data_IF_387857743910
#
_entry.id   IF_387857743910
#
_cell.length_a   1.000
_cell.length_b   1.000
_cell.length_c   1.000
_cell.angle_alpha   90.00
_cell.angle_beta   90.00
_cell.angle_gamma   90.00
#
_symmetry.space_group_name_H-M   'P 1'
#
loop_
_entity.id
_entity.type
_entity.pdbx_description
1 polymer ?
#
# COMPACT_ATOMS: atom_id res chain seq x y z
N UNK A 1 32.04 -66.12 81.88
CA UNK A 1 32.02 -66.57 80.51
C UNK A 1 30.66 -65.91 79.52
N UNK A 2 30.84 -64.97 78.99
CA UNK A 2 29.72 -64.20 78.58
C UNK A 2 29.83 -64.04 76.48
N UNK A 3 28.93 -64.35 76.23
CA UNK A 3 28.55 -64.40 74.75
C UNK A 3 26.40 -64.96 74.42
N UNK A 4 26.11 -64.23 74.40
CA UNK A 4 25.87 -62.93 73.56
C UNK A 4 24.63 -63.66 72.57
N UNK A 5 23.30 -62.80 72.70
CA UNK A 5 21.99 -63.03 72.17
C UNK A 5 22.11 -62.29 70.87
N UNK A 6 21.47 -63.48 69.76
CA UNK A 6 21.24 -62.56 68.39
C UNK A 6 19.62 -62.82 67.77
N UNK A 7 18.64 -62.23 68.07
CA UNK A 7 17.22 -62.12 67.22
C UNK A 7 18.08 -61.70 65.77
N UNK A 8 17.58 -62.56 65.13
CA UNK A 8 16.95 -62.52 63.59
C UNK A 8 16.07 -62.66 63.39
N UNK A 9 15.01 -61.43 62.95
CA UNK A 9 14.06 -61.29 62.34
C UNK A 9 14.60 -61.39 60.77
N UNK A 10 13.93 -62.43 59.93
CA UNK A 10 13.49 -62.46 58.77
C UNK A 10 12.50 -61.71 58.08
N UNK A 11 12.98 -60.50 58.05
CA UNK A 11 12.65 -59.47 56.69
C UNK A 11 12.33 -59.91 55.50
N UNK A 12 11.09 -61.07 55.22
CA UNK A 12 10.92 -61.01 53.95
C UNK A 12 11.07 -59.99 52.70
N UNK A 13 11.85 -60.31 52.22
CA UNK A 13 12.53 -58.86 50.87
C UNK A 13 11.24 -59.23 50.11
N UNK A 14 10.27 -58.18 50.27
CA UNK A 14 9.16 -57.80 49.10
C UNK A 14 10.18 -57.43 47.55
N UNK A 15 10.21 -58.51 46.56
CA UNK A 15 10.57 -58.33 45.14
C UNK A 15 10.66 -58.04 44.65
N UNK A 16 10.30 -56.16 44.01
CA UNK A 16 9.26 -55.25 43.25
C UNK A 16 9.22 -56.02 42.31
N UNK A 17 8.60 -56.79 41.65
CA UNK A 17 8.06 -57.35 40.27
C UNK A 17 7.38 -55.98 39.37
N UNK A 18 7.17 -54.87 40.26
CA UNK A 18 6.08 -53.87 39.59
C UNK A 18 7.22 -53.19 38.82
N UNK A 19 8.30 -53.21 39.29
CA UNK A 19 9.75 -52.52 38.52
C UNK A 19 10.02 -53.23 37.12
N UNK A 20 10.14 -54.10 36.72
CA UNK A 20 10.99 -54.82 36.15
C UNK A 20 9.52 -54.92 35.09
N UNK A 21 8.24 -55.02 35.09
CA UNK A 21 7.16 -54.95 34.30
C UNK A 21 7.07 -53.43 33.63
N UNK A 22 7.19 -52.22 34.49
CA UNK A 22 7.65 -51.29 34.09
C UNK A 22 8.95 -51.03 33.21
N UNK A 23 10.08 -51.27 33.46
CA UNK A 23 11.24 -51.84 33.22
C UNK A 23 10.99 -52.00 30.91
N UNK A 24 10.43 -53.16 31.48
CA UNK A 24 10.15 -54.11 29.97
C UNK A 24 9.01 -53.12 29.08
N UNK A 25 8.08 -52.87 29.81
CA UNK A 25 6.98 -52.05 29.04
C UNK A 25 7.46 -50.08 28.56
N UNK A 26 8.40 -49.80 29.09
CA UNK A 26 9.44 -48.56 28.39
C UNK A 26 9.92 -48.77 27.62
N UNK A 27 10.90 -50.09 27.61
CA UNK A 27 11.87 -50.58 26.77
C UNK A 27 10.49 -51.08 25.04
N UNK A 28 9.53 -51.58 25.65
CA UNK A 28 8.75 -51.49 24.14
C UNK A 28 8.10 -50.23 23.72
N UNK A 29 7.92 -49.22 24.77
CA UNK A 29 7.51 -47.84 23.93
C UNK A 29 8.90 -47.31 23.14
N UNK A 30 9.51 -47.35 23.96
CA UNK A 30 10.77 -46.52 23.25
C UNK A 30 11.34 -47.28 21.95
N UNK A 31 11.15 -48.52 21.74
CA UNK A 31 11.44 -49.52 20.45
C UNK A 31 10.26 -49.17 19.27
N UNK A 32 9.19 -48.75 19.73
CA UNK A 32 8.09 -47.86 18.99
C UNK A 32 8.09 -46.85 18.18
N UNK A 33 8.28 -46.48 19.26
CA UNK A 33 8.81 -44.76 19.16
C UNK A 33 10.15 -44.73 18.34
N UNK A 34 11.27 -45.48 18.77
CA UNK A 34 12.45 -45.14 17.76
C UNK A 34 12.16 -45.68 16.00
N UNK A 35 11.64 -47.16 16.24
CA UNK A 35 11.14 -47.58 14.38
C UNK A 35 9.92 -46.38 14.01
N UNK A 36 8.95 -46.10 14.91
CA UNK A 36 8.18 -44.62 14.12
C UNK A 36 9.22 -43.52 13.90
N UNK A 37 9.66 -43.12 14.51
CA UNK A 37 10.96 -42.02 14.04
C UNK A 37 11.58 -42.67 13.02
N UNK A 38 12.61 -43.57 13.16
CA UNK A 38 13.23 -43.92 12.01
C UNK A 38 12.43 -44.31 10.37
N UNK A 39 11.33 -44.63 10.40
CA UNK A 39 10.48 -44.66 8.78
C UNK A 39 9.72 -43.05 8.83
N UNK A 40 9.58 -42.25 9.77
CA UNK A 40 8.88 -40.87 9.56
C UNK A 40 10.39 -39.64 9.16
N UNK A 41 11.38 -39.93 10.16
CA UNK A 41 12.49 -39.00 10.30
C UNK A 41 13.09 -38.69 9.10
N UNK A 42 13.11 -39.15 7.38
CA UNK A 42 13.41 -38.93 6.31
C UNK A 42 12.10 -38.00 6.04
N UNK A 43 10.64 -38.23 5.89
CA UNK A 43 9.75 -37.25 5.51
C UNK A 43 9.69 -35.99 6.34
N UNK A 44 9.99 -35.66 7.88
CA UNK A 44 10.14 -35.04 8.87
C UNK A 44 11.34 -33.90 8.33
N UNK A 45 12.47 -34.58 8.13
CA UNK A 45 13.42 -33.47 7.71
C UNK A 45 13.08 -32.84 6.25
N UNK A 46 12.72 -33.96 5.19
CA UNK A 46 12.20 -33.39 3.98
C UNK A 46 11.52 -32.02 4.05
N UNK A 47 10.34 -31.90 4.91
CA UNK A 47 9.16 -31.12 5.03
C UNK A 47 10.13 -29.90 5.95
N UNK A 48 11.19 -30.38 6.83
CA UNK A 48 11.51 -29.12 7.47
C UNK A 48 12.50 -28.43 6.28
N UNK A 49 13.36 -29.39 5.47
CA UNK A 49 14.09 -28.77 4.37
C UNK A 49 13.40 -27.99 3.17
N UNK A 50 12.19 -28.61 2.98
CA UNK A 50 11.09 -27.30 2.08
C UNK A 50 10.94 -26.35 3.00
N UNK A 51 10.82 -26.12 3.81
CA UNK A 51 9.97 -25.28 4.82
C UNK A 51 11.16 -24.00 4.78
N UNK A 52 12.81 -24.21 5.50
CA UNK A 52 13.69 -23.64 5.29
C UNK A 52 14.45 -23.38 3.92
N UNK A 53 14.34 -23.77 2.54
CA UNK A 53 14.40 -23.38 0.95
C UNK A 53 13.44 -22.53 1.21
N UNK A 54 12.10 -22.23 1.18
CA UNK A 54 10.89 -21.55 0.99
C UNK A 54 11.17 -19.80 2.04
N UNK A 55 11.36 -20.66 2.97
CA UNK A 55 11.67 -19.12 3.75
C UNK A 55 13.16 -18.49 3.55
N UNK A 56 14.03 -18.92 3.20
CA UNK A 56 15.25 -19.05 2.42
C UNK A 56 15.07 -17.80 1.19
N UNK A 57 14.45 -18.39 0.56
CA UNK A 57 14.00 -17.87 -0.99
C UNK A 57 12.93 -17.06 -0.56
N UNK A 58 11.98 -16.74 -0.20
CA UNK A 58 11.11 -15.38 0.21
C UNK A 58 11.86 -14.47 1.14
N UNK A 59 12.89 -14.82 1.77
CA UNK A 59 13.89 -13.50 2.34
C UNK A 59 14.54 -13.17 1.64
N UNK A 60 15.43 -13.78 0.84
CA UNK A 60 16.13 -13.28 -0.16
C UNK A 60 15.52 -12.28 -1.43
N UNK A 61 14.42 -13.14 -1.91
CA UNK A 61 13.71 -11.96 -2.94
C UNK A 61 13.30 -10.71 -1.58
N UNK A 62 12.68 -10.74 -0.41
CA UNK A 62 12.31 -9.34 0.31
C UNK A 62 13.11 -8.31 0.07
N UNK A 63 14.96 -8.93 0.54
CA UNK A 63 15.94 -8.20 0.50
C UNK A 63 16.80 -7.85 -0.35
N UNK A 64 16.06 -8.25 -1.75
CA UNK A 64 16.24 -7.73 -3.25
C UNK A 64 14.93 -6.69 -3.26
N UNK A 65 13.78 -6.98 -2.97
CA UNK A 65 12.70 -5.97 -2.86
C UNK A 65 13.07 -4.60 -2.39
N UNK A 66 13.83 -4.46 -1.23
CA UNK A 66 13.69 -4.09 -0.11
C UNK A 66 15.01 -2.54 -0.31
N UNK A 67 15.89 -3.21 -1.13
CA UNK A 67 16.97 -2.40 -1.83
C UNK A 67 16.87 -1.86 -3.05
N UNK A 68 15.84 -2.46 -3.65
CA UNK A 68 15.44 -1.61 -5.08
C UNK A 68 14.45 -0.47 -4.51
N UNK A 69 13.58 -0.41 -3.89
CA UNK A 69 12.72 0.13 -3.07
C UNK A 69 13.53 1.15 -2.46
N UNK A 70 14.89 1.28 -1.81
CA UNK A 70 15.75 2.04 -1.13
C UNK A 70 16.23 2.96 -2.45
N UNK A 71 16.86 2.21 -2.96
CA UNK A 71 17.41 3.22 -4.46
C UNK A 71 16.29 4.08 -4.76
N UNK A 72 15.21 3.54 -5.30
CA UNK A 72 14.05 4.85 -5.49
C UNK A 72 13.57 5.55 -4.99
N UNK A 73 13.48 4.84 -3.55
CA UNK A 73 13.36 6.11 -2.43
C UNK A 73 14.57 7.20 -2.40
N UNK A 74 15.59 6.92 -2.49
CA UNK A 74 16.80 7.75 -2.43
C UNK A 74 16.99 9.15 -4.11
N UNK A 75 16.50 7.89 -5.05
CA UNK A 75 16.14 9.06 -6.69
C UNK A 75 15.19 9.66 -6.18
N UNK A 76 14.10 9.65 -5.93
CA UNK A 76 12.82 10.20 -5.30
C UNK A 76 13.13 11.62 -4.42
N UNK A 77 13.57 10.96 -3.02
CA UNK A 77 13.83 11.93 -2.03
C UNK A 77 15.09 13.70 -3.08
N UNK A 78 16.10 12.96 -3.77
CA UNK A 78 17.05 13.56 -4.24
C UNK A 78 16.76 15.11 -5.42
N UNK A 79 15.27 14.02 -6.48
CA UNK A 79 14.27 14.82 -7.17
C UNK A 79 13.62 16.03 -6.60
N UNK A 80 13.16 15.83 -5.43
CA UNK A 80 12.61 16.56 -4.35
C UNK A 80 13.35 17.90 -4.10
N UNK A 81 14.37 17.85 -3.70
CA UNK A 81 15.42 18.67 -3.21
C UNK A 81 15.88 19.32 -4.34
N UNK A 82 16.04 18.78 -5.42
CA UNK A 82 16.60 19.76 -6.52
C UNK A 82 15.53 20.71 -6.84
N UNK A 83 14.32 20.25 -6.91
CA UNK A 83 13.22 20.98 -7.22
C UNK A 83 13.25 22.25 -6.21
N UNK A 84 13.11 21.95 -5.09
CA UNK A 84 13.29 22.89 -3.83
C UNK A 84 14.92 23.90 -3.87
N UNK A 85 15.94 23.55 -4.29
CA UNK A 85 16.88 24.19 -4.92
C UNK A 85 16.89 25.16 -5.80
N UNK A 86 16.15 24.89 -6.96
CA UNK A 86 15.58 25.23 -8.24
C UNK A 86 16.32 24.92 -9.26
N UNK A 87 17.19 23.27 -9.38
CA UNK A 87 17.44 23.01 -10.66
C UNK A 87 16.62 21.67 -10.95
N UNK A 88 15.21 22.53 -11.64
CA UNK A 88 14.33 22.00 -12.26
C UNK A 88 14.61 20.75 -12.98
N UNK A 89 15.77 21.22 -13.74
CA UNK A 89 15.78 19.94 -15.50
C UNK A 89 16.73 19.47 -14.57
N UNK A 90 17.52 19.08 -13.73
CA UNK A 90 17.97 18.21 -13.50
C UNK A 90 16.76 17.40 -12.10
N UNK A 91 16.42 18.09 -11.85
CA UNK A 91 15.15 16.68 -10.64
C UNK A 91 13.96 16.78 -12.33
N UNK A 92 13.79 16.68 -13.03
CA UNK A 92 12.89 16.01 -13.89
C UNK A 92 14.02 14.96 -14.78
N UNK A 93 15.18 14.77 -15.12
CA UNK A 93 15.66 13.68 -15.26
C UNK A 93 15.77 12.67 -14.51
N UNK A 94 15.74 12.76 -13.24
CA UNK A 94 15.38 11.92 -12.00
C UNK A 94 14.20 11.04 -12.01
N UNK A 95 13.31 12.05 -12.49
CA UNK A 95 11.34 11.46 -12.01
C UNK A 95 11.81 11.10 -13.21
N UNK A 96 11.52 11.65 -14.63
CA UNK A 96 11.38 10.78 -15.86
C UNK A 96 12.27 9.32 -16.11
N UNK A 97 13.37 9.24 -14.89
CA UNK A 97 14.00 7.88 -15.01
C UNK A 97 13.27 7.08 -13.89
N UNK A 98 12.48 7.55 -13.21
CA UNK A 98 11.96 6.71 -12.21
C UNK A 98 10.62 6.48 -12.58
N UNK A 99 9.65 7.12 -13.54
CA UNK A 99 8.47 7.36 -14.12
C UNK A 99 7.85 6.32 -14.38
N UNK A 100 6.82 5.86 -14.15
CA UNK A 100 5.55 4.95 -14.32
C UNK A 100 4.43 4.98 -13.89
N UNK A 101 3.59 5.48 -14.88
CA UNK A 101 2.05 5.77 -14.45
C UNK A 101 1.65 4.16 -14.50
N UNK A 102 2.01 3.21 -14.56
CA UNK A 102 1.22 1.87 -14.47
C UNK A 102 1.83 1.29 -13.26
N UNK A 103 2.88 1.76 -12.59
CA UNK A 103 4.02 1.52 -11.43
C UNK A 103 3.21 1.93 -10.24
N UNK A 104 3.94 1.57 -8.95
CA UNK A 104 3.11 1.65 -7.55
C UNK A 104 4.80 1.93 -6.49
N UNK A 105 4.00 2.88 -5.70
CA UNK A 105 4.81 3.43 -5.10
C UNK A 105 5.94 4.64 -5.39
N UNK A 106 7.26 4.36 -5.40
CA UNK A 106 7.96 5.67 -5.70
C UNK A 106 7.95 5.95 -7.19
N UNK A 107 7.81 5.09 -8.49
CA UNK A 107 7.74 4.85 -9.87
C UNK A 107 6.07 6.08 -10.00
N UNK A 108 5.26 5.15 -9.19
CA UNK A 108 4.17 6.22 -9.85
C UNK A 108 4.36 8.27 -9.01
N UNK A 109 5.02 7.63 -8.08
CA UNK A 109 5.07 9.18 -7.33
C UNK A 109 5.87 10.03 -8.36
N UNK A 110 6.85 9.00 -8.90
CA UNK A 110 7.99 9.80 -10.36
C UNK A 110 6.81 10.88 -10.97
N UNK A 111 6.16 9.85 -11.44
CA UNK A 111 5.27 10.14 -12.67
C UNK A 111 4.13 10.92 -12.40
N UNK A 112 3.54 11.42 -10.91
CA UNK A 112 3.04 12.17 -10.68
C UNK A 112 3.44 13.60 -10.60
N UNK A 113 4.84 13.68 -10.07
CA UNK A 113 5.74 14.76 -9.46
C UNK A 113 6.47 14.95 -10.96
N UNK A 114 6.97 14.54 -12.07
CA UNK A 114 7.50 14.77 -13.45
C UNK A 114 6.32 15.61 -14.33
N UNK A 115 5.18 15.02 -14.41
CA UNK A 115 3.93 15.67 -15.11
C UNK A 115 3.53 17.01 -14.29
N UNK A 116 3.57 17.24 -13.00
CA UNK A 116 3.30 18.20 -12.38
C UNK A 116 4.72 19.70 -12.80
N UNK A 117 6.10 18.99 -12.88
CA UNK A 117 7.02 19.64 -12.99
C UNK A 117 7.46 19.96 -14.37
N UNK A 118 6.98 19.19 -15.08
CA UNK A 118 6.57 19.48 -16.62
C UNK A 118 5.99 20.45 -17.34
N UNK A 119 4.53 20.64 -16.65
CA UNK A 119 3.46 21.60 -16.46
C UNK A 119 3.87 22.85 -16.11
N UNK A 120 5.14 22.86 -14.84
CA UNK A 120 5.22 24.17 -14.47
C UNK A 120 6.57 24.74 -15.08
N UNK A 121 7.54 23.64 -15.63
CA UNK A 121 8.05 24.37 -16.92
C UNK A 121 7.52 24.46 -18.12
N UNK A 122 6.35 24.53 -18.34
CA UNK A 122 5.50 24.72 -19.77
C UNK A 122 5.32 23.81 -20.63
N UNK A 123 6.08 22.42 -20.11
CA UNK A 123 6.35 21.13 -21.24
C UNK A 123 4.93 20.43 -21.14
N UNK A 124 3.46 21.09 -21.62
CA UNK A 124 2.43 21.08 -21.75
C UNK A 124 1.91 19.46 -22.19
N UNK A 125 2.58 19.01 -23.14
CA UNK A 125 2.31 17.85 -23.58
C UNK A 125 3.08 16.62 -23.09
N UNK A 126 4.04 17.13 -22.30
CA UNK A 126 4.68 15.64 -21.26
C UNK A 126 3.59 15.94 -20.47
N UNK A 127 3.24 16.76 -19.58
CA UNK A 127 2.06 16.89 -18.37
C UNK A 127 0.88 16.13 -19.08
N UNK A 128 0.74 16.56 -20.31
CA UNK A 128 -0.94 15.65 -20.62
C UNK A 128 -0.54 14.23 -20.92
N UNK A 129 0.53 13.79 -21.89
CA UNK A 129 1.13 12.50 -21.92
C UNK A 129 1.07 11.94 -20.60
N UNK A 130 1.54 12.23 -19.59
CA UNK A 130 2.31 11.36 -18.50
C UNK A 130 -0.09 11.12 -17.57
N UNK A 131 -0.46 12.11 -17.44
CA UNK A 131 -2.18 12.19 -16.95
C UNK A 131 -2.26 11.58 -17.84
N UNK A 132 -2.84 11.35 -19.42
CA UNK A 132 -3.59 11.03 -19.81
C UNK A 132 -3.47 8.95 -19.64
N UNK A 133 -1.98 9.15 -19.80
CA UNK A 133 -1.45 7.69 -19.24
C UNK A 133 -2.18 7.15 -17.88
N UNK A 134 -2.20 7.82 -16.80
CA UNK A 134 -2.51 7.60 -15.31
C UNK A 134 -3.89 7.58 -15.58
N UNK A 135 -4.59 8.52 -16.01
CA UNK A 135 -6.32 8.31 -16.41
C UNK A 135 -6.85 7.08 -17.17
N UNK A 136 -5.82 5.85 -17.80
CA UNK A 136 -5.99 4.95 -18.17
C UNK A 136 -6.56 4.00 -17.70
N UNK A 137 -6.91 3.15 -18.15
CA UNK A 137 -7.27 1.54 -17.64
C UNK A 137 -5.92 0.73 -17.22
N UNK A 138 -4.70 1.35 -17.37
CA UNK A 138 -3.72 0.92 -16.93
C UNK A 138 -2.67 0.80 -15.64
N UNK A 139 -3.38 2.26 -15.26
CA UNK A 139 -3.30 2.96 -14.08
C UNK A 139 -3.02 2.00 -12.73
N UNK A 140 -2.46 2.24 -11.74
CA UNK A 140 -1.92 1.34 -10.30
C UNK A 140 -3.34 1.23 -9.37
N UNK A 141 -4.47 2.08 -9.78
CA UNK A 141 -5.81 1.82 -8.81
C UNK A 141 -6.96 2.91 -9.33
N UNK A 142 -8.08 2.47 -9.32
CA UNK A 142 -9.35 3.37 -9.69
C UNK A 142 -8.79 4.84 -9.16
N UNK A 143 -8.43 4.87 -7.79
CA UNK A 143 -7.80 6.67 -7.29
C UNK A 143 -7.15 6.98 -8.36
N UNK A 144 -5.82 6.06 -8.58
CA UNK A 144 -4.83 6.86 -9.66
C UNK A 144 -5.19 7.28 -10.72
N UNK A 145 -6.00 6.89 -11.54
CA UNK A 145 -7.32 7.10 -12.73
C UNK A 145 -8.06 8.45 -12.48
N UNK A 146 -8.67 8.22 -11.48
CA UNK A 146 -10.27 9.76 -10.95
C UNK A 146 -8.50 10.83 -10.99
N UNK A 147 -7.58 10.70 -10.37
CA UNK A 147 -6.46 11.83 -10.02
C UNK A 147 -5.82 12.30 -11.62
N UNK A 148 -5.47 11.36 -12.28
CA UNK A 148 -5.20 11.82 -13.96
C UNK A 148 -6.46 11.93 -14.66
N UNK A 149 -7.45 11.69 -14.70
CA UNK A 149 -8.83 12.61 -15.31
C UNK A 149 -8.58 13.97 -14.32
N UNK A 150 -8.33 14.12 -12.90
CA UNK A 150 -8.81 15.65 -12.59
C UNK A 150 -7.57 16.64 -13.31
N UNK A 151 -6.12 16.28 -13.24
CA UNK A 151 -5.24 16.98 -14.19
C UNK A 151 -5.53 17.00 -15.17
N UNK A 152 -5.72 16.14 -16.18
CA UNK A 152 -6.25 16.18 -17.03
C UNK A 152 -7.60 16.92 -17.10
N UNK A 153 -8.53 17.20 -16.81
CA UNK A 153 -9.74 18.24 -16.91
C UNK A 153 -9.37 19.41 -16.81
N UNK A 154 -8.23 20.03 -15.35
CA UNK A 154 -7.58 20.71 -15.09
C UNK A 154 -6.41 21.48 -15.73
N UNK A 155 -6.07 21.00 -16.55
CA UNK A 155 -5.50 21.33 -18.27
C UNK A 155 -6.42 22.04 -19.30
N UNK A 156 -7.49 21.35 -19.25
CA UNK A 156 -8.14 21.49 -20.23
C UNK A 156 -9.15 22.53 -19.84
N UNK A 157 -8.90 23.17 -18.67
CA UNK A 157 -10.64 23.78 -18.03
C UNK A 157 -10.52 25.14 -18.64
N UNK A 158 -9.82 26.06 -19.21
CA UNK A 158 -10.10 26.93 -20.08
C UNK A 158 -10.42 26.78 -21.56
N UNK A 159 -9.80 25.94 -22.16
CA UNK A 159 -10.23 26.06 -23.61
C UNK A 159 -10.86 24.73 -24.41
N UNK A 160 -11.07 23.65 -23.32
CA UNK A 160 -11.80 22.46 -23.67
C UNK A 160 -13.01 22.33 -23.28
N UNK A 161 -13.79 21.58 -24.54
CA UNK A 161 -15.28 21.29 -24.64
C UNK A 161 -16.07 21.23 -22.98
N UNK A 162 -16.79 22.71 -22.79
CA UNK A 162 -18.09 21.75 -20.85
C UNK A 162 -18.45 20.94 -20.88
N UNK A 163 -19.12 20.33 -22.26
CA UNK A 163 -19.56 19.27 -21.96
C UNK A 163 -19.05 17.97 -21.91
N UNK A 164 -17.74 17.91 -22.64
CA UNK A 164 -17.14 16.93 -22.62
C UNK A 164 -16.35 16.52 -21.05
N UNK A 165 -15.71 17.79 -20.40
CA UNK A 165 -15.03 17.90 -19.14
C UNK A 165 -16.22 17.98 -18.19
N UNK A 166 -17.05 18.48 -18.22
CA UNK A 166 -18.50 17.65 -17.39
C UNK A 166 -18.59 16.15 -17.25
N UNK A 167 -18.64 15.76 -18.54
CA UNK A 167 -19.17 14.18 -18.38
C UNK A 167 -17.86 13.53 -17.64
N UNK A 168 -16.73 13.93 -17.89
CA UNK A 168 -15.72 13.28 -17.41
C UNK A 168 -15.82 13.22 -16.00
N UNK A 169 -15.77 14.57 -15.59
CA UNK A 169 -15.60 14.71 -13.80
C UNK A 169 -17.13 14.17 -13.16
N UNK A 170 -18.24 14.12 -13.77
CA UNK A 170 -19.55 13.68 -12.86
C UNK A 170 -19.28 12.25 -12.03
N UNK A 171 -18.76 11.25 -12.69
CA UNK A 171 -18.27 9.90 -12.34
C UNK A 171 -17.59 9.68 -11.20
N UNK A 172 -17.04 10.93 -10.73
CA UNK A 172 -15.94 11.12 -9.89
C UNK A 172 -16.49 11.94 -8.49
N UNK A 173 -17.63 12.56 -9.01
CA UNK A 173 -18.58 13.10 -7.97
C UNK A 173 -19.02 11.95 -6.69
N UNK A 174 -19.50 10.45 -7.01
CA UNK A 174 -19.57 9.51 -6.43
C UNK A 174 -19.73 9.54 -4.98
N UNK A 175 -20.51 9.30 -4.18
CA UNK A 175 -20.66 9.55 -2.44
C UNK A 175 -18.79 8.95 -1.74
N UNK A 176 -18.86 7.97 -2.18
CA UNK A 176 -17.47 7.32 -1.36
C UNK A 176 -16.08 7.58 -2.25
N UNK A 177 -16.16 8.62 -3.11
CA UNK A 177 -14.94 8.76 -3.91
C UNK A 177 -14.24 9.59 -3.12
N UNK A 178 -12.81 9.91 -3.46
CA UNK A 178 -12.17 9.91 -2.59
C UNK A 178 -11.70 11.10 -2.77
N UNK A 179 -11.91 11.77 -4.23
CA UNK A 179 -11.80 13.46 -5.14
C UNK A 179 -13.25 14.00 -5.43
N UNK A 180 -14.42 13.19 -5.16
CA UNK A 180 -15.98 13.71 -4.80
C UNK A 180 -15.67 15.40 -5.04
N UNK A 181 -14.90 15.92 -3.42
CA UNK A 181 -15.11 17.52 -3.45
C UNK A 181 -14.54 18.15 -4.65
N UNK A 182 -13.03 17.51 -4.90
CA UNK A 182 -12.92 18.18 -6.13
C UNK A 182 -12.99 18.52 -7.19
N UNK A 183 -13.86 17.07 -7.61
CA UNK A 183 -14.67 17.29 -8.66
C UNK A 183 -15.61 18.20 -9.04
N UNK A 184 -16.33 18.14 -7.86
CA UNK A 184 -17.50 18.89 -7.01
C UNK A 184 -17.09 20.95 -7.38
N UNK A 185 -15.84 21.10 -7.18
CA UNK A 185 -15.11 22.34 -6.93
C UNK A 185 -14.96 22.57 -8.87
N UNK A 186 -14.40 21.75 -9.56
CA UNK A 186 -13.95 22.26 -10.42
C UNK A 186 -15.12 21.71 -11.75
N UNK A 187 -16.69 21.35 -11.60
CA UNK A 187 -17.53 21.22 -11.61
C UNK A 187 -18.15 22.84 -11.76
N UNK A 188 -18.09 23.58 -10.48
CA UNK A 188 -18.34 24.52 -10.23
C UNK A 188 -17.49 25.79 -11.09
N UNK A 189 -16.55 25.52 -11.10
CA UNK A 189 -15.80 26.40 -11.81
C UNK A 189 -15.89 26.26 -13.54
N UNK A 190 -16.52 24.98 -14.17
CA UNK A 190 -17.28 24.95 -15.08
C UNK A 190 -18.51 25.58 -14.92
N UNK A 191 -18.95 25.42 -14.49
CA UNK A 191 -20.07 26.25 -14.70
C UNK A 191 -20.15 27.59 -15.02
N UNK A 192 -19.23 27.95 -13.98
CA UNK A 192 -19.24 29.49 -13.60
C UNK A 192 -18.17 30.14 -15.14
N UNK A 193 -17.27 29.08 -15.62
CA UNK A 193 -16.95 29.64 -17.06
C UNK A 193 -18.10 29.33 -18.24
N UNK A 194 -19.20 28.91 -18.18
CA UNK A 194 -20.17 29.22 -18.65
C UNK A 194 -21.31 29.55 -18.55
N UNK A 195 -20.78 30.42 -17.36
CA UNK A 195 -21.80 31.87 -17.15
C UNK A 195 -23.26 31.06 -15.83
N UNK A 196 -23.31 30.01 -15.86
CA UNK A 196 -24.14 29.40 -14.88
C UNK A 196 -23.87 28.97 -13.50
N UNK A 197 -24.29 30.39 -13.12
CA UNK A 197 -24.06 30.91 -12.05
C UNK A 197 -24.89 30.33 -10.89
N UNK A 198 -26.03 29.38 -11.00
CA UNK A 198 -26.94 28.52 -10.60
C UNK A 198 -26.16 27.20 -10.33
N UNK A 199 -25.93 26.42 -11.19
CA UNK A 199 -24.96 25.06 -11.01
C UNK A 199 -23.87 25.54 -10.65
N UNK A 200 -22.85 26.02 -10.15
CA UNK A 200 -21.80 26.72 -9.61
C UNK A 200 -22.39 26.84 -8.31
N UNK A 201 -23.72 27.29 -8.01
CA UNK A 201 -24.20 27.51 -6.45
C UNK A 201 -24.31 26.23 -5.97
N UNK A 202 -24.89 25.53 -6.84
CA UNK A 202 -25.40 24.16 -6.02
C UNK A 202 -24.18 22.81 -6.17
N UNK A 203 -23.31 23.20 -7.12
CA UNK A 203 -22.58 22.44 -6.53
C UNK A 203 -21.40 22.76 -5.21
N UNK A 204 -21.32 23.98 -5.37
CA UNK A 204 -20.28 24.62 -3.84
C UNK A 204 -21.05 24.75 -2.87
N UNK A 205 -22.61 24.28 -2.44
CA UNK A 205 -23.25 24.33 -1.95
C UNK A 205 -23.60 23.00 -0.75
N UNK A 206 -23.09 21.91 -2.23
CA UNK A 206 -23.03 20.54 -1.91
C UNK A 206 -21.65 20.46 -0.94
N UNK A 207 -20.53 21.38 -1.66
CA UNK A 207 -19.65 21.09 -0.54
C UNK A 207 -19.55 21.15 0.98
N UNK A 208 -19.98 22.52 0.98
CA UNK A 208 -20.19 23.25 1.94
C UNK A 208 -21.25 22.47 3.41
N UNK A 209 -22.44 22.09 2.35
CA UNK A 209 -23.11 21.41 3.79
C UNK A 209 -22.94 19.86 3.88
N UNK A 210 -21.70 19.30 3.15
CA UNK A 210 -21.74 18.01 3.62
C UNK A 210 -20.41 17.83 4.84
N UNK A 211 -20.99 17.50 5.99
CA UNK A 211 -19.86 16.75 6.81
C UNK A 211 -18.65 16.24 6.58
N UNK A 212 -18.40 15.70 5.26
CA UNK A 212 -17.51 14.51 5.24
C UNK A 212 -16.33 15.84 4.41
N UNK A 213 -17.08 16.78 3.76
CA UNK A 213 -16.32 17.73 3.43
C UNK A 213 -14.71 18.16 3.71
N UNK A 214 -13.46 18.09 3.14
CA UNK A 214 -12.66 18.29 3.54
C UNK A 214 -12.40 19.92 4.87
N UNK A 215 -12.10 20.36 5.66
CA UNK A 215 -12.35 21.81 6.01
C UNK A 215 -11.48 22.85 5.10
N UNK A 216 -10.69 22.44 4.31
CA UNK A 216 -9.94 23.49 3.40
C UNK A 216 -10.65 23.90 1.89
N UNK A 217 -11.81 22.44 1.64
CA UNK A 217 -12.41 22.63 0.62
C UNK A 217 -14.26 23.22 1.09
N UNK A 218 -14.34 22.96 2.26
CA UNK A 218 -15.13 24.12 2.61
C UNK A 218 -15.16 25.03 2.37
N UNK A 219 -14.25 25.28 3.41
CA UNK A 219 -13.63 27.28 3.26
C UNK A 219 -13.66 27.47 2.04
N UNK A 220 -12.80 27.17 1.01
CA UNK A 220 -13.05 27.52 -0.45
C UNK A 220 -14.18 27.61 -1.25
N UNK A 221 -15.11 26.92 -1.10
CA UNK A 221 -16.06 26.82 -1.41
C UNK A 221 -17.24 27.76 -0.95
N UNK A 222 -16.88 28.19 0.49
CA UNK A 222 -17.87 29.03 1.27
C UNK A 222 -17.63 30.61 0.78
N UNK A 223 -15.95 30.85 0.32
CA UNK A 223 -15.56 31.84 -0.34
C UNK A 223 -15.85 32.26 -1.67
N UNK A 224 -15.95 31.11 -2.59
CA UNK A 224 -16.59 31.11 -3.66
C UNK A 224 -18.10 31.88 -3.76
N UNK A 225 -18.43 31.20 -3.00
CA UNK A 225 -20.22 31.44 -2.68
C UNK A 225 -20.86 32.67 -2.58
N UNK A 226 -19.77 33.38 -1.49
CA UNK A 226 -19.99 34.67 -0.63
C UNK A 226 -19.52 35.87 -2.02
N UNK A 227 -18.93 35.46 -3.17
CA UNK A 227 -18.57 36.30 -3.93
C UNK A 227 -19.56 36.16 -5.30
N UNK A 228 -20.68 35.67 -4.86
CA UNK A 228 -21.38 35.37 -6.09
C UNK A 228 -22.48 36.77 -5.98
N UNK A 229 -23.54 37.07 -6.57
CA UNK A 229 -24.61 38.22 -6.78
C UNK A 229 -25.42 37.52 -6.03
N UNK A 230 -25.96 37.99 -5.13
CA UNK A 230 -27.59 37.55 -4.31
C UNK A 230 -28.49 37.56 -4.90
#
# INVERSE_FOLDING_TARGET
MNLGEAKRATATREWPVADIFKEVEEDLRRDKAADWWKRNSLYIYATAAVVVLGVAGYQGWRSYDEKLRGEQSDSYAEALRLIESGDQAQARQILEALSDPAGSGYPLLAALSEANLAAEMGDTATAERIWGELAGNGSASPAVSDLGTLYAVMRRMNDGDAAALRGELRPLTAPDGPYRFTALELLAALALRQGDTAAAREHLTAITDDPAAPAGSRSRAAELLASFPG
#
